data_IF_101688487389
#
_entry.id   IF_101688487389
#
_cell.length_a   1.000
_cell.length_b   1.000
_cell.length_c   1.000
_cell.angle_alpha   90.00
_cell.angle_beta   90.00
_cell.angle_gamma   90.00
#
_symmetry.space_group_name_H-M   'P 1'
#
loop_
_entity.id
_entity.type
_entity.pdbx_description
1 polymer ?
#
# COMPACT_ATOMS: atom_id res chain seq x y z
N UNK A 1 18.04 7.29 -8.29
CA UNK A 1 17.61 8.55 -9.01
C UNK A 1 16.58 9.92 -8.47
N UNK A 2 17.55 10.51 -8.66
CA UNK A 2 17.18 11.85 -8.33
C UNK A 2 16.17 12.91 -9.26
N UNK A 3 14.76 12.75 -9.09
CA UNK A 3 13.74 13.39 -9.34
C UNK A 3 13.88 15.01 -8.48
N UNK A 4 14.72 15.74 -9.53
CA UNK A 4 14.05 17.36 -9.19
C UNK A 4 13.42 18.07 -9.98
N UNK A 5 11.88 18.11 -9.87
CA UNK A 5 10.93 19.01 -10.39
C UNK A 5 10.87 20.55 -10.17
N UNK A 6 11.58 21.02 -10.67
CA UNK A 6 11.39 22.69 -10.86
C UNK A 6 10.20 23.13 -11.47
N UNK A 7 9.02 23.48 -10.75
CA UNK A 7 8.12 24.33 -11.27
C UNK A 7 8.26 25.99 -11.15
N UNK A 8 8.30 26.35 -11.95
CA UNK A 8 8.38 27.98 -12.07
C UNK A 8 7.02 28.88 -11.84
N UNK A 9 7.36 29.55 -10.95
CA UNK A 9 6.58 30.63 -10.10
C UNK A 9 5.67 30.17 -9.24
N UNK A 10 6.26 30.69 -7.70
CA UNK A 10 5.66 30.84 -6.62
C UNK A 10 5.84 29.65 -5.28
N UNK A 11 6.97 30.05 -4.90
CA UNK A 11 7.31 29.22 -3.07
C UNK A 11 6.89 27.81 -3.10
N UNK A 12 7.31 26.85 -3.78
CA UNK A 12 7.20 25.85 -3.39
C UNK A 12 8.37 25.20 -3.15
N UNK A 13 8.31 24.80 -1.65
CA UNK A 13 9.79 24.53 -1.05
C UNK A 13 9.96 23.14 -1.87
N UNK A 14 10.91 22.86 -2.50
CA UNK A 14 10.81 21.11 -2.99
C UNK A 14 11.23 20.51 -1.73
N UNK A 15 10.36 19.45 -1.36
CA UNK A 15 10.86 18.94 -0.44
C UNK A 15 12.05 17.56 -1.62
N UNK A 16 12.93 17.49 -0.79
CA UNK A 16 14.06 16.38 -1.12
C UNK A 16 13.78 15.10 -0.73
N UNK A 17 12.56 14.34 -1.49
CA UNK A 17 11.96 13.04 -1.43
C UNK A 17 13.81 12.19 -1.83
N UNK A 18 13.79 12.48 -0.99
CA UNK A 18 15.35 11.38 -0.48
C UNK A 18 14.80 9.92 -0.84
N UNK A 19 13.84 9.02 -1.74
CA UNK A 19 13.93 8.04 -2.00
C UNK A 19 15.40 7.28 -1.51
N UNK A 20 15.39 6.99 -0.54
CA UNK A 20 16.06 6.36 -0.01
C UNK A 20 16.52 4.65 -0.67
N UNK A 21 18.16 5.31 -1.74
CA UNK A 21 18.08 4.24 -2.85
C UNK A 21 17.86 3.00 -1.99
N UNK A 22 17.20 1.82 -2.64
CA UNK A 22 17.20 0.61 -1.55
C UNK A 22 18.41 0.63 -1.43
N UNK A 23 19.02 0.73 -0.64
CA UNK A 23 19.78 -0.26 0.01
C UNK A 23 18.89 -1.60 -0.23
N UNK A 24 19.84 -2.42 -0.99
CA UNK A 24 19.04 -3.77 -1.16
C UNK A 24 19.56 -4.43 0.30
N UNK A 25 18.24 -4.13 0.76
CA UNK A 25 18.50 -4.95 2.06
C UNK A 25 19.44 -6.40 1.99
N UNK A 26 20.11 -6.38 2.38
CA UNK A 26 21.40 -7.38 2.67
C UNK A 26 20.05 -8.68 2.67
N UNK A 27 19.77 -9.31 1.53
CA UNK A 27 18.30 -10.08 2.09
C UNK A 27 18.55 -11.59 1.99
N UNK A 28 19.70 -11.90 3.86
CA UNK A 28 19.93 -13.07 3.80
C UNK A 28 18.64 -14.35 3.71
N UNK A 29 18.07 -13.90 2.38
CA UNK A 29 16.69 -15.20 2.24
C UNK A 29 17.15 -15.92 1.38
N UNK A 30 16.97 -17.21 1.47
CA UNK A 30 17.36 -18.08 0.47
C UNK A 30 16.19 -18.62 -0.66
N UNK A 31 16.79 -19.34 -1.80
CA UNK A 31 15.23 -19.91 -2.56
C UNK A 31 14.31 -20.55 -2.03
N UNK A 32 14.52 -21.00 -0.67
CA UNK A 32 13.31 -21.91 -0.17
C UNK A 32 12.69 -20.48 0.71
N UNK A 33 13.41 -19.56 1.36
CA UNK A 33 12.33 -18.50 1.84
C UNK A 33 11.68 -17.71 0.76
N UNK A 34 12.23 -17.55 -0.43
CA UNK A 34 11.37 -16.85 -1.27
C UNK A 34 10.21 -17.59 -1.91
N UNK A 35 10.30 -18.52 -2.26
CA UNK A 35 9.27 -19.93 -2.21
C UNK A 35 8.40 -19.55 -1.42
N UNK A 36 8.98 -19.99 0.23
CA UNK A 36 7.47 -19.82 1.54
C UNK A 36 6.70 -18.63 1.04
N UNK A 37 7.20 -17.30 0.64
CA UNK A 37 7.02 -15.83 0.51
C UNK A 37 6.19 -16.05 -0.92
N UNK A 38 6.14 -16.23 -1.70
CA UNK A 38 5.48 -16.60 -2.87
C UNK A 38 4.40 -17.32 -2.68
N UNK A 39 4.46 -18.43 -2.36
CA UNK A 39 3.05 -19.29 -2.12
C UNK A 39 2.16 -18.56 -0.58
N UNK A 40 2.84 -18.52 0.25
CA UNK A 40 2.04 -17.73 1.59
C UNK A 40 1.04 -16.23 1.05
N UNK A 41 1.64 -15.44 0.30
CA UNK A 41 1.05 -14.00 -0.70
C UNK A 41 -0.07 -14.82 -1.55
N UNK A 42 -0.11 -16.09 -1.63
CA UNK A 42 -1.26 -16.37 -3.04
C UNK A 42 -2.14 -16.94 -2.15
N UNK A 43 -1.53 -17.63 -0.96
CA UNK A 43 -2.74 -18.72 0.00
C UNK A 43 -2.08 -18.49 1.36
N UNK A 44 -2.37 -17.72 2.44
CA UNK A 44 -2.13 -17.28 3.52
C UNK A 44 -2.52 -18.17 4.38
N UNK A 45 -4.03 -18.88 3.93
CA UNK A 45 -4.22 -20.11 4.84
C UNK A 45 -3.79 -21.50 4.57
N UNK A 46 -2.65 -21.73 3.77
CA UNK A 46 -2.24 -23.13 3.20
C UNK A 46 -1.42 -24.07 4.74
N UNK A 47 -2.05 -24.99 5.14
CA UNK A 47 -1.63 -25.80 5.66
C UNK A 47 -0.37 -25.77 6.04
N UNK A 48 0.56 -25.95 7.20
CA UNK A 48 1.91 -25.86 7.28
C UNK A 48 2.60 -27.15 6.46
N UNK A 49 1.84 -28.23 6.42
CA UNK A 49 1.89 -29.41 6.32
C UNK A 49 1.95 -29.39 4.89
N UNK A 50 1.25 -28.84 4.07
CA UNK A 50 1.12 -28.71 2.36
C UNK A 50 2.33 -27.74 2.17
N UNK A 51 2.61 -26.57 2.98
CA UNK A 51 3.48 -25.66 2.45
C UNK A 51 4.43 -26.72 2.56
N UNK A 52 5.30 -26.86 3.65
CA UNK A 52 6.38 -27.61 3.95
C UNK A 52 6.16 -28.61 2.55
N UNK A 53 6.02 -29.01 1.97
CA UNK A 53 5.88 -30.47 1.21
C UNK A 53 6.16 -29.69 -0.45
N UNK A 54 5.31 -28.19 -0.66
CA UNK A 54 5.86 -27.81 -1.72
C UNK A 54 6.89 -26.49 -1.90
N UNK A 55 8.05 -26.97 -0.51
CA UNK A 55 9.30 -26.04 -0.59
C UNK A 55 10.10 -26.90 -0.35
N UNK A 56 9.32 -28.71 -0.37
CA UNK A 56 10.46 -29.41 0.06
C UNK A 56 11.13 -29.80 1.08
N UNK A 57 10.41 -29.57 2.36
CA UNK A 57 10.67 -29.30 4.04
C UNK A 57 10.07 -30.19 4.16
N UNK A 58 10.68 -30.94 5.79
CA UNK A 58 9.45 -31.50 6.82
C UNK A 58 8.85 -30.18 7.67
N UNK A 59 7.53 -30.93 8.14
CA UNK A 59 7.02 -29.63 8.65
C UNK A 59 7.42 -28.57 9.91
N UNK A 60 8.37 -29.26 10.62
CA UNK A 60 9.35 -28.17 12.14
C UNK A 60 10.21 -27.49 11.41
N UNK A 61 11.20 -27.96 10.18
CA UNK A 61 11.72 -26.41 9.67
C UNK A 61 10.77 -25.70 8.74
N UNK A 62 9.95 -26.14 8.10
CA UNK A 62 8.93 -25.10 7.32
C UNK A 62 8.51 -23.98 7.89
N UNK A 63 8.05 -24.50 9.61
CA UNK A 63 7.17 -23.85 10.84
C UNK A 63 8.37 -22.50 11.10
N UNK A 64 9.52 -23.05 11.47
CA UNK A 64 10.36 -22.44 11.76
C UNK A 64 11.21 -20.78 10.91
N UNK A 65 10.68 -21.32 9.66
CA UNK A 65 11.09 -20.16 8.55
C UNK A 65 10.61 -19.20 8.50
N UNK A 66 8.85 -19.87 8.53
CA UNK A 66 7.86 -18.53 8.14
C UNK A 66 7.66 -17.86 9.36
N UNK A 67 7.93 -18.66 10.50
CA UNK A 67 7.98 -17.62 12.31
C UNK A 67 9.26 -16.57 11.59
N UNK A 68 10.50 -17.14 11.40
CA UNK A 68 11.16 -15.72 11.43
C UNK A 68 11.26 -14.84 10.09
N UNK A 69 10.33 -15.46 8.88
CA UNK A 69 10.09 -14.49 8.02
C UNK A 69 9.20 -13.16 8.61
N UNK A 70 8.20 -13.97 9.54
CA UNK A 70 7.13 -12.84 10.32
C UNK A 70 7.97 -11.76 10.91
N UNK A 71 8.52 -13.02 12.14
CA UNK A 71 9.83 -11.75 13.04
C UNK A 71 10.57 -10.83 12.01
N UNK A 72 10.79 -11.31 11.04
CA UNK A 72 11.84 -10.06 10.56
C UNK A 72 11.09 -9.00 9.43
N UNK A 73 9.55 -8.99 9.84
CA UNK A 73 8.47 -8.52 9.00
C UNK A 73 8.42 -8.18 7.45
N UNK A 74 9.37 -9.67 6.91
CA UNK A 74 8.68 -9.72 5.48
C UNK A 74 7.31 -9.84 5.11
N UNK A 75 6.36 -11.02 6.21
CA UNK A 75 5.52 -10.54 6.56
C UNK A 75 4.99 -9.91 7.29
N UNK A 76 3.72 -8.82 7.03
CA UNK A 76 3.34 -7.65 7.89
C UNK A 76 2.12 -7.96 8.13
N UNK A 77 1.49 -8.70 7.75
CA UNK A 77 0.10 -9.46 8.52
C UNK A 77 -0.54 -10.54 7.31
N UNK A 78 -1.37 -11.11 8.21
CA UNK A 78 -2.01 -12.25 6.89
C UNK A 78 -3.90 -11.47 7.46
N UNK A 79 -4.14 -11.49 6.38
CA UNK A 79 -6.08 -11.09 6.18
C UNK A 79 -6.65 -12.21 5.18
N UNK A 80 -8.17 -12.22 5.79
CA UNK A 80 -8.81 -12.48 4.74
C UNK A 80 -9.30 -11.10 3.75
N UNK A 81 -9.15 -10.97 2.37
CA UNK A 81 -10.23 -10.06 1.51
C UNK A 81 -11.41 -10.10 1.34
N UNK A 82 -12.43 -9.81 1.44
CA UNK A 82 -13.64 -9.22 1.27
C UNK A 82 -14.13 -8.74 0.01
N UNK A 83 -15.01 -9.44 -0.33
CA UNK A 83 -15.71 -9.04 -1.40
C UNK A 83 -16.42 -7.40 -1.42
N UNK A 84 -15.99 -5.91 -1.63
CA UNK A 84 -16.75 -4.96 -1.02
C UNK A 84 -18.20 -4.79 -1.60
N UNK A 85 -18.80 -5.38 -2.48
CA UNK A 85 -20.12 -5.80 -2.47
C UNK A 85 -20.92 -6.13 -1.81
N UNK A 86 -20.77 -7.03 -1.57
CA UNK A 86 -21.14 -8.28 -0.61
C UNK A 86 -21.09 -7.74 0.86
N UNK A 87 -19.98 -7.22 1.37
CA UNK A 87 -19.97 -6.71 2.83
C UNK A 87 -20.71 -5.09 2.22
N UNK A 88 -21.78 -4.66 1.06
CA UNK A 88 -22.07 -3.45 1.30
C UNK A 88 -21.43 -2.28 1.09
N UNK A 89 -19.91 -2.30 0.61
CA UNK A 89 -19.25 -1.32 0.02
C UNK A 89 -19.04 -0.97 -1.21
N UNK A 90 -20.26 -0.99 -2.20
CA UNK A 90 -19.65 -0.95 -3.65
C UNK A 90 -19.21 0.28 -3.98
N UNK A 91 -19.15 1.41 -3.74
CA UNK A 91 -18.53 2.59 -3.58
C UNK A 91 -17.01 2.75 -3.62
N UNK A 92 -16.46 2.63 -4.38
CA UNK A 92 -14.90 3.10 -4.58
C UNK A 92 -14.67 5.09 -5.11
N UNK A 93 -13.91 5.40 -4.26
CA UNK A 93 -13.49 6.55 -4.82
C UNK A 93 -12.12 6.75 -4.60
N UNK A 94 -11.51 7.19 -5.27
CA UNK A 94 -9.91 8.35 -5.93
C UNK A 94 -9.93 9.87 -5.74
N UNK A 95 -9.38 10.22 -4.39
CA UNK A 95 -9.65 11.20 -4.09
C UNK A 95 -8.21 12.12 -4.33
N UNK A 96 -7.83 13.10 -4.96
CA UNK A 96 -6.44 13.65 -5.09
C UNK A 96 -6.89 15.03 -3.90
N UNK A 97 -6.15 15.00 -3.11
CA UNK A 97 -6.08 16.02 -2.42
C UNK A 97 -4.33 17.47 -2.66
N UNK A 98 -4.98 18.75 -2.61
CA UNK A 98 -3.77 19.24 -2.46
C UNK A 98 -4.02 20.35 -1.25
N UNK A 99 -2.54 20.45 -0.79
CA UNK A 99 -2.95 21.81 -0.05
C UNK A 99 -2.31 22.80 0.39
N UNK A 100 -2.64 23.89 0.74
CA UNK A 100 -2.34 25.15 0.94
C UNK A 100 -1.04 25.62 0.75
N UNK A 101 -0.33 25.07 1.87
CA UNK A 101 0.57 25.18 2.15
C UNK A 101 1.54 23.22 2.07
N UNK A 102 2.59 23.73 1.92
CA UNK A 102 3.31 21.91 1.83
C UNK A 102 4.66 21.84 2.92
N UNK A 103 3.87 22.73 4.29
CA UNK A 103 4.94 22.53 5.26
C UNK A 103 4.88 21.18 5.94
N UNK A 104 5.68 20.43 6.31
CA UNK A 104 6.02 19.25 7.09
C UNK A 104 4.51 18.84 8.02
N UNK A 105 4.79 19.74 9.27
CA UNK A 105 3.94 19.35 9.82
C UNK A 105 2.35 19.66 9.48
N UNK A 106 1.65 19.96 8.24
CA UNK A 106 0.48 20.35 7.78
C UNK A 106 0.24 18.88 7.19
N UNK A 107 1.29 18.35 6.19
CA UNK A 107 1.02 17.45 5.74
C UNK A 107 0.95 16.11 6.86
N UNK A 108 1.84 16.37 7.82
CA UNK A 108 1.77 15.30 8.83
C UNK A 108 0.57 14.85 9.32
N UNK A 109 -0.41 16.64 9.64
CA UNK A 109 -1.36 16.65 10.57
C UNK A 109 -2.25 15.83 9.70
N UNK A 110 -2.13 16.16 8.42
CA UNK A 110 -3.44 15.72 7.26
C UNK A 110 -3.13 14.10 7.59
N UNK A 111 -1.94 13.74 7.01
CA UNK A 111 -1.86 12.10 6.84
C UNK A 111 -2.70 11.64 8.32
N UNK A 112 -2.51 12.01 9.55
CA UNK A 112 -2.39 11.71 10.47
C UNK A 112 -4.34 11.84 11.26
N UNK A 113 -4.57 12.54 10.31
CA UNK A 113 -6.54 12.81 10.53
C UNK A 113 -7.18 11.63 9.52
N UNK A 114 -6.56 11.89 8.10
CA UNK A 114 -7.13 10.72 7.22
C UNK A 114 -6.66 9.61 7.54
N UNK A 115 -5.83 8.97 8.10
CA UNK A 115 -6.16 7.82 8.51
C UNK A 115 -6.50 7.10 9.44
N UNK A 116 -7.07 7.80 10.75
CA UNK A 116 -8.07 7.68 11.29
C UNK A 116 -9.54 7.25 10.57
N UNK A 117 -9.65 7.62 9.35
CA UNK A 117 -11.44 7.52 9.24
C UNK A 117 -11.38 6.28 8.84
N UNK A 118 -12.76 5.39 8.91
CA UNK A 118 -12.62 4.22 8.67
C UNK A 118 -12.90 3.55 6.89
N UNK A 119 -13.76 4.79 6.21
CA UNK A 119 -13.60 4.98 4.78
C UNK A 119 -12.55 4.30 4.11
N UNK A 120 -11.43 5.36 4.86
CA UNK A 120 -9.88 5.62 4.08
C UNK A 120 -9.66 3.91 3.90
N UNK A 121 -9.21 3.40 2.63
CA UNK A 121 -8.39 2.45 2.46
C UNK A 121 -7.20 2.69 2.35
N UNK A 122 -6.52 3.48 1.38
CA UNK A 122 -5.27 3.92 0.97
C UNK A 122 -5.04 4.68 1.46
N UNK A 123 -3.63 5.74 1.71
CA UNK A 123 -3.30 6.97 1.48
C UNK A 123 -1.88 7.24 1.18
N UNK A 124 -1.65 8.17 -0.24
CA UNK A 124 -0.17 8.03 -0.76
C UNK A 124 0.14 9.72 -1.15
N UNK A 125 1.38 10.05 -0.31
CA UNK A 125 2.15 11.29 -0.48
C UNK A 125 2.72 10.99 -1.85
N UNK A 126 1.67 11.77 -2.64
CA UNK A 126 2.38 11.62 -4.35
C UNK A 126 3.50 13.04 -4.43
N UNK A 127 4.47 12.95 -5.65
CA UNK A 127 4.79 13.64 -6.23
C UNK A 127 3.87 14.02 -7.61
N UNK A 128 3.42 15.27 -7.92
CA UNK A 128 3.31 15.96 -9.29
C UNK A 128 2.57 16.82 -9.22
N UNK A 129 0.98 16.96 -9.36
CA UNK A 129 0.27 18.33 -8.68
C UNK A 129 -0.94 18.65 -8.20
N UNK A 130 -0.83 17.04 -7.22
CA UNK A 130 -1.64 17.36 -6.27
C UNK A 130 -0.77 16.16 -4.74
N UNK A 131 -1.08 16.59 -3.73
CA UNK A 131 0.08 15.93 -2.53
C UNK A 131 -0.16 14.69 -1.86
N UNK A 132 -1.72 14.30 -2.01
CA UNK A 132 -2.46 12.83 -1.59
C UNK A 132 -3.54 12.33 -2.48
N UNK A 133 -2.83 10.86 -2.82
CA UNK A 133 -4.16 10.00 -3.15
C UNK A 133 -5.02 9.69 -2.23
N UNK A 134 -5.94 9.43 -2.49
CA UNK A 134 -6.48 8.30 -1.30
C UNK A 134 -7.73 7.62 -1.42
N UNK A 135 -7.65 6.55 -1.26
CA UNK A 135 -8.83 5.72 -1.14
C UNK A 135 -9.75 5.30 -0.44
N UNK A 136 -11.25 5.78 -0.66
CA UNK A 136 -12.23 5.61 0.04
C UNK A 136 -13.10 4.60 -0.55
N UNK A 137 -13.84 3.93 0.62
CA UNK A 137 -14.69 3.06 0.29
C UNK A 137 -16.02 3.47 1.06
N UNK A 138 -17.24 3.43 0.42
CA UNK A 138 -18.72 3.61 1.20
C UNK A 138 -19.77 2.80 0.44
N UNK A 139 -20.78 2.86 0.99
CA UNK A 139 -22.29 1.94 1.06
C UNK A 139 -22.62 2.63 -0.45
N UNK A 140 -22.92 4.00 -0.51
CA UNK A 140 -23.56 4.91 -1.80
C UNK A 140 -23.15 6.19 -1.39
N UNK A 141 -23.44 6.93 -2.51
CA UNK A 141 -22.78 8.18 -3.27
C UNK A 141 -23.39 9.35 -2.15
N UNK A 142 -24.59 9.07 -1.42
CA UNK A 142 -25.10 10.03 -0.23
C UNK A 142 -23.95 9.69 1.14
N UNK A 143 -23.32 8.76 0.97
CA UNK A 143 -22.65 8.55 2.57
C UNK A 143 -21.01 9.33 1.95
N UNK A 144 -20.81 8.72 1.24
CA UNK A 144 -19.67 9.41 0.29
C UNK A 144 -19.94 10.85 0.44
N UNK A 145 -20.55 11.62 0.00
CA UNK A 145 -21.21 13.26 0.14
C UNK A 145 -21.08 13.86 1.54
N UNK A 146 -21.48 12.96 2.15
CA UNK A 146 -20.85 13.03 4.42
C UNK A 146 -19.79 12.89 3.88
N UNK A 147 -19.00 12.02 4.10
CA UNK A 147 -17.87 12.06 4.14
C UNK A 147 -16.81 13.47 3.73
N UNK A 148 -17.57 13.54 2.57
CA UNK A 148 -16.15 14.87 1.93
C UNK A 148 -17.50 16.38 3.04
N UNK A 149 -18.44 16.32 3.33
CA UNK A 149 -18.90 17.39 3.90
C UNK A 149 -18.14 17.77 5.32
N UNK A 150 -18.44 15.97 6.82
CA UNK A 150 -18.18 16.35 7.54
C UNK A 150 -16.85 15.96 8.01
N UNK A 151 -15.53 15.31 7.17
CA UNK A 151 -14.17 15.03 7.36
C UNK A 151 -13.93 15.72 6.41
N UNK A 152 -13.71 15.63 5.22
CA UNK A 152 -12.36 16.36 3.93
C UNK A 152 -12.28 17.49 4.10
N UNK A 153 -13.37 18.10 4.01
CA UNK A 153 -13.43 20.02 3.88
C UNK A 153 -13.77 20.17 5.22
N UNK A 154 -13.74 19.85 6.47
CA UNK A 154 -13.50 20.08 7.50
C UNK A 154 -11.57 20.27 8.19
N UNK A 155 -10.87 19.84 7.31
CA UNK A 155 -9.53 19.94 7.19
C UNK A 155 -9.14 20.96 7.03
N UNK A 156 -8.80 22.05 8.12
CA UNK A 156 -8.14 23.44 7.36
C UNK A 156 -6.91 23.36 6.11
N UNK A 157 -6.40 23.93 5.51
CA UNK A 157 -5.56 24.07 4.84
C UNK A 157 -5.84 22.87 3.41
N UNK A 158 -6.72 22.90 2.97
CA UNK A 158 -7.00 22.36 1.91
C UNK A 158 -7.47 22.88 0.89
N UNK A 159 -6.38 23.11 -0.33
CA UNK A 159 -7.01 24.14 -1.50
C UNK A 159 -7.75 23.92 -2.79
N UNK A 160 -7.53 22.59 -3.01
CA UNK A 160 -8.12 21.40 -3.87
C UNK A 160 -8.58 20.31 -3.66
N UNK A 161 -9.61 19.58 -3.86
CA UNK A 161 -10.14 18.19 -3.93
C UNK A 161 -10.90 18.01 -5.63
N UNK A 162 -10.28 16.41 -6.09
CA UNK A 162 -10.99 16.16 -7.21
C UNK A 162 -11.05 14.74 -7.03
N UNK A 163 -12.61 13.90 -7.04
CA UNK A 163 -12.81 13.20 -6.79
C UNK A 163 -12.86 12.38 -7.97
N UNK A 164 -12.60 10.76 -8.12
CA UNK A 164 -12.70 9.97 -9.24
C UNK A 164 -13.52 8.77 -8.78
N UNK A 165 -14.73 8.69 -9.26
CA UNK A 165 -15.53 7.45 -8.81
C UNK A 165 -14.94 6.19 -9.66
N UNK A 166 -14.55 5.02 -9.33
CA UNK A 166 -13.86 4.09 -9.91
C UNK A 166 -15.54 3.13 -10.31
N UNK A 167 -15.44 3.02 -11.92
CA UNK A 167 -16.93 2.40 -12.31
C UNK A 167 -16.70 1.16 -12.39
N UNK A 168 -15.45 0.09 -11.75
CA UNK A 168 -14.80 -1.31 -12.27
C UNK A 168 -13.41 -1.34 -11.94
N UNK A 169 -13.33 -2.57 -11.03
CA UNK A 169 -11.88 -2.60 -10.70
C UNK A 169 -11.82 -3.61 -12.22
N UNK A 170 -10.65 -3.01 -12.90
CA UNK A 170 -9.93 -3.80 -13.93
C UNK A 170 -9.03 -5.30 -14.09
N UNK A 171 -8.21 -4.71 -12.92
CA UNK A 171 -7.51 -5.41 -11.99
C UNK A 171 -7.02 -5.24 -10.20
N UNK A 172 -6.89 -6.15 -9.53
CA UNK A 172 -6.61 -5.93 -8.13
C UNK A 172 -6.15 -7.09 -8.15
N UNK A 173 -4.58 -6.88 -7.73
CA UNK A 173 -3.75 -7.82 -7.05
C UNK A 173 -3.18 -7.63 -5.75
N UNK A 174 -2.74 -8.53 -4.78
CA UNK A 174 -2.37 -7.98 -3.84
C UNK A 174 -0.96 -9.30 -3.94
N UNK A 175 -0.50 -9.74 -4.63
CA UNK A 175 0.76 -10.33 -4.96
C UNK A 175 1.74 -9.58 -5.81
N UNK A 176 2.74 -9.61 -4.65
CA UNK A 176 4.26 -9.06 -4.99
C UNK A 176 4.86 -9.85 -6.51
N UNK A 177 5.16 -9.26 -7.38
CA UNK A 177 5.97 -9.86 -8.43
C UNK A 177 7.56 -10.16 -7.97
N UNK A 178 6.95 -11.16 -7.26
CA UNK A 178 9.04 -12.06 -6.54
C UNK A 178 9.92 -12.85 -7.55
N UNK A 179 8.73 -12.90 -8.55
CA UNK A 179 9.48 -13.81 -10.33
C UNK A 179 11.31 -13.53 -10.15
N UNK A 180 11.65 -12.32 -10.07
CA UNK A 180 13.13 -11.97 -9.98
C UNK A 180 14.23 -12.73 -8.74
N UNK A 181 13.54 -12.82 -8.13
CA UNK A 181 14.15 -13.71 -6.70
C UNK A 181 14.02 -15.21 -6.75
N UNK A 182 12.68 -16.04 -7.61
CA UNK A 182 12.80 -17.47 -8.30
C UNK A 182 13.78 -17.77 -9.24
N UNK A 183 13.94 -17.10 -10.11
CA UNK A 183 14.99 -17.73 -11.07
C UNK A 183 16.55 -17.88 -10.59
N UNK A 184 16.50 -18.83 -10.86
CA UNK A 184 17.84 -19.54 -10.43
C UNK A 184 19.15 -18.60 -11.16
N UNK A 185 19.95 -17.97 -10.54
CA UNK A 185 21.67 -17.65 -11.59
C UNK A 185 21.50 -18.41 -12.53
N UNK A 186 21.81 -18.13 -13.79
CA UNK A 186 22.66 -18.92 -14.93
C UNK A 186 23.96 -19.47 -14.15
N UNK A 187 23.90 -20.76 -14.05
CA UNK A 187 25.47 -21.39 -13.85
C UNK A 187 26.43 -20.56 -15.08
N UNK A 188 27.43 -20.06 -14.55
CA UNK A 188 28.46 -19.50 -15.26
C UNK A 188 29.72 -20.63 -14.87
#
# INVERSE_FOLDING_TARGET
MILSLNRASGLRQSYKVTLKGTEMANNNLDTTDWRILDILQGNAAIPNIDLADKVFLSPSPCSRRVKNLEDKGYISKRVSLLDPNKVGLPVTVFIQVTLDHQVKKELDDFAKQVTSWPEVMECYLMTGEFDYLIRVVTPDLQSYQEFLDQRLTQFKGISHVKSSFSLKPICYKTELPLGHHLKEKPEI
#
